data_IF_053254895828
#
_entry.id   IF_053254895828
#
_cell.length_a   1.000
_cell.length_b   1.000
_cell.length_c   1.000
_cell.angle_alpha   90.00
_cell.angle_beta   90.00
_cell.angle_gamma   90.00
#
_symmetry.space_group_name_H-M   'P 1'
#
loop_
_entity.id
_entity.type
_entity.pdbx_description
1 polymer ?
#
# COMPACT_ATOMS: atom_id res chain seq x y z
N UNK A 1 10.30 -10.89 -17.86
CA UNK A 1 10.31 -9.21 -16.98
C UNK A 1 12.35 -8.74 -17.44
N UNK A 2 12.09 -7.41 -17.78
CA UNK A 2 13.96 -6.88 -17.71
C UNK A 2 14.41 -6.66 -16.72
N UNK A 3 16.04 -7.33 -16.49
CA UNK A 3 16.81 -7.09 -15.10
C UNK A 3 16.35 -6.05 -14.53
N UNK A 4 16.55 -5.81 -13.41
CA UNK A 4 16.37 -4.46 -12.72
C UNK A 4 15.14 -3.68 -12.57
N UNK A 5 13.74 -4.80 -13.17
CA UNK A 5 12.29 -4.04 -12.40
C UNK A 5 12.23 -4.69 -11.42
N UNK A 6 11.66 -3.49 -10.86
CA UNK A 6 10.81 -4.02 -8.64
C UNK A 6 9.87 -4.81 -9.11
N UNK A 7 9.34 -5.03 -8.29
CA UNK A 7 7.95 -5.83 -8.05
C UNK A 7 6.73 -5.11 -8.20
N UNK A 8 7.03 -3.73 -8.03
CA UNK A 8 6.10 -2.98 -7.85
C UNK A 8 5.70 -2.35 -9.28
N UNK A 9 6.60 -3.15 -10.25
CA UNK A 9 6.50 -2.85 -11.81
C UNK A 9 6.31 -3.86 -12.74
N UNK A 10 6.63 -5.35 -11.82
CA UNK A 10 5.60 -6.13 -12.58
C UNK A 10 4.44 -6.66 -13.18
N UNK A 11 4.40 -6.97 -14.30
CA UNK A 11 2.52 -7.23 -14.74
C UNK A 11 2.41 -8.43 -15.08
N UNK A 12 3.47 -9.35 -14.36
CA UNK A 12 3.18 -10.98 -14.88
C UNK A 12 1.88 -11.56 -14.24
N UNK A 13 1.17 -12.26 -14.90
CA UNK A 13 -0.52 -12.37 -14.77
C UNK A 13 -0.67 -13.29 -13.78
N UNK A 14 0.64 -14.27 -13.12
CA UNK A 14 0.41 -15.37 -12.17
C UNK A 14 1.65 -14.81 -10.85
N UNK A 15 2.11 -13.91 -10.99
CA UNK A 15 2.98 -13.39 -10.05
C UNK A 15 2.10 -12.44 -8.94
N UNK A 16 2.10 -13.27 -7.78
CA UNK A 16 1.71 -12.45 -6.03
C UNK A 16 1.75 -11.16 -6.18
N UNK A 17 3.13 -10.88 -6.58
CA UNK A 17 4.03 -9.29 -6.09
C UNK A 17 3.68 -8.54 -7.16
N UNK A 18 2.66 -9.05 -8.35
CA UNK A 18 2.57 -8.09 -9.47
C UNK A 18 2.11 -6.84 -9.13
N UNK A 19 2.30 -5.75 -10.10
CA UNK A 19 1.35 -4.56 -9.84
C UNK A 19 -0.21 -4.70 -9.65
N UNK A 20 -0.68 -5.81 -11.03
CA UNK A 20 -2.49 -6.26 -10.88
C UNK A 20 -2.49 -7.08 -9.60
N UNK A 21 -1.82 -7.50 -9.02
CA UNK A 21 -1.69 -8.08 -7.69
C UNK A 21 -1.78 -7.35 -6.33
N UNK A 22 -1.27 -6.23 -6.29
CA UNK A 22 -0.42 -5.30 -4.97
C UNK A 22 -1.25 -4.12 -5.27
N UNK A 23 -1.52 -3.67 -6.41
CA UNK A 23 -2.30 -2.27 -6.91
C UNK A 23 -3.41 -1.89 -6.21
N UNK A 24 -3.01 -0.55 -5.92
CA UNK A 24 -4.90 -0.42 -4.82
C UNK A 24 -5.33 0.96 -5.42
N UNK A 25 -4.47 1.47 -6.52
CA UNK A 25 -5.14 2.94 -6.91
C UNK A 25 -4.37 3.66 -7.83
N UNK A 26 -4.59 5.09 -8.10
CA UNK A 26 -4.07 6.29 -9.03
C UNK A 26 -3.39 6.76 -7.54
N UNK A 27 -1.58 6.91 -8.31
CA UNK A 27 -1.60 7.83 -7.30
C UNK A 27 -1.70 9.46 -7.06
N UNK A 28 -1.96 10.00 -6.28
CA UNK A 28 -2.62 11.31 -6.33
C UNK A 28 -1.39 12.41 -6.56
N UNK A 29 -0.34 12.31 -6.22
CA UNK A 29 0.90 13.11 -7.05
C UNK A 29 1.70 12.88 -8.56
N UNK A 30 1.16 12.00 -9.02
CA UNK A 30 1.51 12.19 -10.63
C UNK A 30 0.50 11.41 -11.29
N UNK A 31 0.37 11.40 -12.63
CA UNK A 31 -1.14 10.61 -13.37
C UNK A 31 -0.97 9.55 -13.69
N UNK A 32 0.33 9.19 -14.02
CA UNK A 32 0.39 7.61 -14.49
C UNK A 32 0.82 6.98 -13.28
N UNK A 33 0.79 6.87 -11.99
CA UNK A 33 1.34 6.19 -11.00
C UNK A 33 0.36 5.19 -10.24
N UNK A 34 0.51 3.89 -10.09
CA UNK A 34 -0.65 2.88 -8.89
C UNK A 34 0.53 2.99 -7.61
N UNK A 35 0.10 3.43 -6.67
CA UNK A 35 0.07 2.69 -5.25
C UNK A 35 0.11 1.61 -5.40
N UNK A 36 1.17 0.89 -4.85
CA UNK A 36 1.23 -0.68 -4.66
C UNK A 36 1.56 -0.80 -3.26
N UNK A 37 1.02 -2.16 -2.92
CA UNK A 37 0.96 -2.42 -1.49
C UNK A 37 2.70 -3.41 -1.64
N UNK A 38 3.82 -2.59 -0.40
CA UNK A 38 4.66 -3.19 -0.09
C UNK A 38 4.63 -4.62 0.83
N UNK A 39 3.95 -5.68 0.09
CA UNK A 39 3.93 -6.56 1.15
C UNK A 39 5.04 -7.36 2.66
N UNK A 40 6.23 -6.84 2.01
CA UNK A 40 7.39 -6.84 3.11
C UNK A 40 7.37 -5.85 4.02
N UNK A 41 6.22 -5.27 3.58
CA UNK A 41 6.87 -3.70 4.64
C UNK A 41 6.33 -3.94 6.06
N UNK A 42 5.48 -4.63 6.60
CA UNK A 42 5.40 -5.71 8.51
C UNK A 42 6.65 -5.64 8.62
N UNK A 43 6.30 -5.05 9.98
CA UNK A 43 4.82 -4.64 10.26
C UNK A 43 4.55 -2.99 10.07
N UNK A 44 5.55 -2.92 9.36
CA UNK A 44 5.29 -1.18 9.53
C UNK A 44 4.90 -1.06 7.65
N UNK A 45 4.02 -1.28 7.95
CA UNK A 45 3.25 -1.22 6.24
C UNK A 45 3.18 0.10 5.57
N UNK A 46 3.28 0.03 4.45
CA UNK A 46 3.57 0.98 3.36
C UNK A 46 2.72 0.36 2.06
N UNK A 47 2.86 1.68 0.68
CA UNK A 47 2.63 1.57 -0.28
C UNK A 47 3.26 2.26 -1.06
N UNK A 48 3.94 1.98 -2.10
CA UNK A 48 4.80 3.05 -2.91
C UNK A 48 3.98 3.08 -4.28
N UNK A 49 4.14 4.50 -4.76
CA UNK A 49 3.95 4.72 -6.24
C UNK A 49 5.14 3.99 -6.79
N UNK A 50 4.68 3.21 -8.04
CA UNK A 50 5.55 2.77 -8.89
C UNK A 50 6.43 3.83 -9.47
N UNK A 51 5.86 5.37 -10.07
CA UNK A 51 6.27 5.93 -10.89
C UNK A 51 6.99 7.05 -10.40
N UNK A 52 6.80 7.60 -8.96
CA UNK A 52 7.15 8.74 -8.02
C UNK A 52 7.85 8.45 -7.00
N UNK A 53 8.68 9.41 -6.20
CA UNK A 53 8.96 9.22 -4.82
C UNK A 53 7.75 9.11 -3.51
N UNK A 54 6.71 8.85 -4.13
CA UNK A 54 5.27 8.92 -3.07
C UNK A 54 5.31 7.67 -1.85
N UNK A 55 5.61 7.36 -0.77
CA UNK A 55 5.26 6.24 0.21
C UNK A 55 4.63 6.45 1.02
N UNK A 56 3.57 6.09 0.94
CA UNK A 56 2.26 6.25 1.96
C UNK A 56 2.33 4.87 3.42
N UNK A 57 2.16 5.66 4.54
CA UNK A 57 2.45 4.29 5.73
C UNK A 57 1.30 4.13 6.35
N UNK A 58 0.74 3.21 6.46
CA UNK A 58 -0.99 2.84 6.74
C UNK A 58 -0.88 1.63 7.82
N UNK A 59 -1.83 1.66 8.68
CA UNK A 59 -2.29 0.79 9.57
C UNK A 59 -1.18 0.16 10.20
N UNK A 60 -0.49 1.42 11.11
CA UNK A 60 -0.01 0.93 12.23
C UNK A 60 -0.35 -0.06 13.51
N UNK A 61 0.20 -0.96 13.52
CA UNK A 61 -0.22 -2.31 14.53
C UNK A 61 -0.66 -3.47 13.79
N UNK A 62 -0.94 -3.21 12.65
CA UNK A 62 -1.49 -4.26 11.99
C UNK A 62 -0.72 -5.67 11.97
N UNK A 63 -0.98 -6.64 12.33
CA UNK A 63 -0.54 -7.75 12.12
C UNK A 63 -0.32 -8.73 10.49
N UNK A 64 -1.12 -8.00 9.83
CA UNK A 64 -1.52 -8.61 8.45
C UNK A 64 -2.31 -7.52 7.53
N UNK A 65 -1.83 -7.19 6.48
CA UNK A 65 -2.25 -6.53 5.23
C UNK A 65 -2.15 -6.94 3.75
N UNK A 66 -3.27 -6.96 3.30
CA UNK A 66 -3.76 -7.51 1.88
C UNK A 66 -4.58 -6.87 0.88
N UNK A 67 -4.09 -6.56 -0.19
CA UNK A 67 -5.11 -6.59 -1.12
C UNK A 67 -5.92 -7.43 -1.31
N UNK A 68 -7.98 -7.18 -1.34
CA UNK A 68 -8.47 -7.58 -1.65
C UNK A 68 -9.04 -7.61 -3.34
N UNK A 69 -9.81 -8.68 -3.53
CA UNK A 69 -10.25 -8.65 -4.95
C UNK A 69 -10.98 -7.76 -5.13
N UNK A 70 -11.97 -7.56 -4.57
CA UNK A 70 -12.62 -6.22 -4.87
C UNK A 70 -12.42 -4.70 -4.55
N UNK A 71 -12.97 -4.18 -5.39
CA UNK A 71 -13.10 -3.10 -6.00
C UNK A 71 -14.04 -1.97 -4.83
N UNK A 72 -13.46 -0.45 -4.28
CA UNK A 72 -14.39 0.43 -4.32
C UNK A 72 -15.48 0.81 -5.16
N UNK A 73 -16.57 0.74 -4.73
CA UNK A 73 -17.94 1.10 -5.85
C UNK A 73 -17.52 2.86 -6.07
N UNK A 74 -17.04 3.72 -4.89
CA UNK A 74 -17.17 5.27 -5.29
C UNK A 74 -15.67 5.99 -5.96
N UNK A 75 -14.58 5.03 -6.53
CA UNK A 75 -13.20 5.36 -6.95
C UNK A 75 -12.56 3.82 -7.46
N UNK A 76 -12.96 2.67 -7.53
CA UNK A 76 -12.53 2.01 -8.55
C UNK A 76 -11.31 0.89 -7.45
N UNK A 77 -10.70 2.03 -6.63
CA UNK A 77 -9.67 1.59 -6.16
C UNK A 77 -9.97 -0.21 -5.60
N UNK A 78 -8.91 -0.89 -5.23
CA UNK A 78 -9.32 -2.29 -5.18
C UNK A 78 -8.74 -1.76 -3.41
N UNK A 79 -9.86 -2.66 -2.45
CA UNK A 79 -10.32 -2.75 -1.13
C UNK A 79 -8.84 -3.13 -0.32
N UNK A 80 -8.85 -2.90 0.83
CA UNK A 80 -7.71 -3.21 1.32
C UNK A 80 -8.75 -4.09 3.03
N UNK A 81 -7.77 -4.97 3.20
CA UNK A 81 -7.83 -6.08 4.32
C UNK A 81 -7.02 -6.12 4.83
N UNK A 82 -7.68 -5.78 6.26
CA UNK A 82 -6.56 -5.48 7.44
C UNK A 82 -6.70 -6.22 8.72
N UNK A 83 -5.66 -7.23 9.24
CA UNK A 83 -5.83 -7.44 10.67
C UNK A 83 -4.98 -7.16 11.55
N UNK A 84 -5.74 -6.65 12.93
CA UNK A 84 -4.89 -5.46 13.75
C UNK A 84 -5.17 -6.52 14.51
N UNK A 85 -3.62 -6.08 15.52
CA UNK A 85 -3.50 -6.73 16.62
C UNK A 85 -5.08 -6.40 17.57
N UNK A 86 -4.84 -7.46 18.33
CA UNK A 86 -6.25 -7.77 19.45
C UNK A 86 -6.16 -6.61 20.53
N UNK A 87 -4.78 -6.10 21.58
CA UNK A 87 -4.69 -5.75 22.24
C UNK A 87 -4.56 -3.59 21.84
N UNK A 88 -3.99 -3.90 20.32
CA UNK A 88 -3.88 -2.08 19.79
C UNK A 88 -4.67 -2.03 18.82
N UNK A 89 -5.49 -2.68 18.41
CA UNK A 89 -7.04 -2.91 17.60
C UNK A 89 -7.80 -0.67 17.26
N UNK A 90 -7.63 -0.39 16.49
CA UNK A 90 -7.99 1.19 16.37
C UNK A 90 -9.70 1.28 16.00
N UNK A 91 -10.31 -0.24 15.54
CA UNK A 91 -11.63 -0.48 15.35
C UNK A 91 -12.07 -0.38 16.19
N UNK A 92 -13.47 0.29 16.05
CA UNK A 92 -14.55 0.41 16.85
C UNK A 92 -15.19 -0.75 17.66
N UNK A 93 -15.91 -1.13 18.93
CA UNK A 93 -16.68 -2.14 19.35
C UNK A 93 -14.83 -3.49 19.79
N UNK A 94 -14.08 -2.99 19.34
CA UNK A 94 -12.65 -4.47 19.68
C UNK A 94 -12.54 -4.96 18.56
N UNK A 95 -13.03 -5.05 17.41
CA UNK A 95 -12.97 -5.81 16.13
C UNK A 95 -11.51 -5.86 15.75
N UNK A 96 -11.10 -6.85 15.02
CA UNK A 96 -9.67 -6.97 14.78
C UNK A 96 -9.57 -6.98 13.40
N UNK A 97 -10.46 -7.08 12.39
CA UNK A 97 -10.38 -6.97 11.18
C UNK A 97 -11.74 -5.85 10.72
N UNK A 98 -10.81 -5.76 9.08
CA UNK A 98 -11.84 -4.51 8.63
C UNK A 98 -11.27 -4.40 6.95
N UNK A 99 -11.98 -4.87 6.45
CA UNK A 99 -11.90 -4.39 5.04
C UNK A 99 -12.64 -2.87 4.16
N UNK A 100 -11.91 -2.34 3.84
CA UNK A 100 -12.01 -1.22 3.35
C UNK A 100 -11.63 -0.33 1.78
N UNK A 101 -11.50 0.75 1.54
CA UNK A 101 -10.60 1.67 0.42
C UNK A 101 -10.05 2.58 1.56
N UNK A 102 -8.80 2.64 1.23
CA UNK A 102 -8.19 3.44 1.97
C UNK A 102 -8.11 5.09 1.44
N UNK A 103 -8.79 5.64 0.45
CA UNK A 103 -9.23 6.77 0.05
C UNK A 103 -10.97 6.81 0.42
N UNK A 104 -11.78 5.97 0.11
CA UNK A 104 -13.36 6.31 0.78
C UNK A 104 -13.38 5.85 2.06
N UNK A 105 -12.91 4.93 2.55
CA UNK A 105 -13.51 4.54 3.75
C UNK A 105 -12.87 5.33 5.26
N UNK A 106 -14.30 6.30 5.72
CA UNK A 106 -14.06 6.79 7.06
C UNK A 106 -13.12 6.09 7.83
N UNK A 107 -13.42 4.37 8.61
CA UNK A 107 -12.58 3.79 9.30
C UNK A 107 -10.71 3.89 8.97
N UNK A 108 -10.84 4.22 7.84
CA UNK A 108 -9.43 4.65 7.55
C UNK A 108 -8.17 5.73 7.02
N UNK A 109 -9.37 6.66 7.46
CA UNK A 109 -8.91 7.67 6.84
C UNK A 109 -8.06 8.35 8.39
N UNK A 110 -7.81 8.00 9.42
CA UNK A 110 -6.76 8.41 10.33
C UNK A 110 -5.80 7.78 10.98
N UNK A 111 -5.90 6.17 9.57
CA UNK A 111 -5.03 5.55 10.14
C UNK A 111 -3.88 5.80 8.40
N UNK A 112 -4.25 6.51 7.92
CA UNK A 112 -3.09 6.47 6.20
C UNK A 112 -2.74 7.89 6.73
N UNK A 113 -1.17 7.97 6.62
CA UNK A 113 -0.47 8.98 6.56
C UNK A 113 0.38 8.74 5.17
N UNK A 114 0.19 9.97 4.43
CA UNK A 114 1.04 10.25 3.13
C UNK A 114 2.47 10.82 3.85
N UNK A 115 3.21 10.20 3.49
CA UNK A 115 4.50 10.80 3.25
C UNK A 115 5.37 10.91 2.03
N UNK A 116 6.08 12.01 1.26
CA UNK A 116 7.08 11.84 0.46
C UNK A 116 8.03 11.20 0.95
N UNK A 117 8.76 10.01 0.11
CA UNK A 117 10.16 9.79 0.21
C UNK A 117 11.32 10.60 -0.09
N UNK A 118 11.93 11.41 1.30
CA UNK A 118 13.09 12.16 1.36
C UNK A 118 14.03 11.44 0.71
N UNK A 119 14.36 11.83 -0.15
CA UNK A 119 15.79 11.61 -0.64
C UNK A 119 17.00 11.21 -0.15
N UNK A 120 17.11 10.57 1.32
CA UNK A 120 18.14 10.47 1.51
C UNK A 120 19.60 10.23 0.95
N UNK A 121 20.38 11.30 0.35
CA UNK A 121 21.51 11.87 -0.25
C UNK A 121 21.66 10.61 -1.24
N UNK A 122 21.98 10.50 -2.58
CA UNK A 122 22.80 9.41 -3.46
C UNK A 122 24.22 8.98 -2.47
N UNK A 123 24.32 7.79 -2.42
CA UNK A 123 25.52 6.85 -2.18
C UNK A 123 26.26 6.89 -3.01
N UNK A 124 26.93 7.56 -3.47
CA UNK A 124 28.40 7.70 -4.93
C UNK A 124 28.75 6.67 -4.21
N UNK A 125 28.43 4.85 -4.82
CA UNK A 125 29.55 3.78 -4.67
C UNK A 125 30.65 4.75 -5.71
N UNK A 126 31.64 5.06 -4.83
CA UNK A 126 32.79 5.36 -5.06
C UNK A 126 33.29 3.98 -5.22
N UNK A 127 34.11 3.62 -5.99
CA UNK A 127 35.27 2.02 -5.97
C UNK A 127 34.68 1.67 -7.61
#
# INVERSE_FOLDING_TARGET
>A
MKKGMGCNECTHPSCQHSLNSLGIGQCVECENGVLVLDPTSGPKWRMACNKCNVVVHFFEHAHKVQVAVESCDACDASLVAVDFNKTRTPLPAGETQHTGCVFCDPVFQDLVELKHATMRHAMHRGG
#
